data_IF_801604832665
#
_entry.id   IF_801604832665
#
_cell.length_a   1.000
_cell.length_b   1.000
_cell.length_c   1.000
_cell.angle_alpha   90.00
_cell.angle_beta   90.00
_cell.angle_gamma   90.00
#
_symmetry.space_group_name_H-M   'P 1'
#
loop_
_entity.id
_entity.type
_entity.pdbx_description
1 polymer ?
#
# COMPACT_ATOMS: atom_id res chain seq x y z
N UNK A 1 -9.64 16.52 -45.46
CA UNK A 1 -8.14 16.76 -44.92
C UNK A 1 -8.76 17.48 -43.68
N UNK A 2 -9.92 18.74 -43.95
CA UNK A 2 -10.20 19.49 -43.34
C UNK A 2 -10.93 18.75 -41.67
N UNK A 3 -11.56 17.59 -42.63
CA UNK A 3 -12.80 17.16 -40.94
C UNK A 3 -11.62 16.06 -40.60
N UNK A 4 -10.10 15.76 -40.13
CA UNK A 4 -9.44 15.52 -40.18
C UNK A 4 -8.81 16.02 -39.04
N UNK A 5 -8.60 17.85 -39.26
CA UNK A 5 -7.84 18.46 -38.66
C UNK A 5 -8.80 19.01 -37.70
N UNK A 6 -10.12 19.31 -37.35
CA UNK A 6 -10.70 19.40 -37.11
C UNK A 6 -11.26 18.37 -35.70
N UNK A 7 -11.12 17.57 -35.57
CA UNK A 7 -11.33 15.98 -35.01
C UNK A 7 -10.21 16.76 -34.16
N UNK A 8 -8.87 16.19 -34.77
CA UNK A 8 -7.49 16.60 -33.72
C UNK A 8 -7.18 17.87 -32.76
N UNK A 9 -7.77 18.76 -33.74
CA UNK A 9 -8.18 20.04 -32.72
C UNK A 9 -9.44 20.23 -31.59
N UNK A 10 -10.07 19.18 -31.65
CA UNK A 10 -11.07 19.48 -30.82
C UNK A 10 -10.67 18.37 -29.88
N UNK A 11 -9.95 17.40 -29.85
CA UNK A 11 -9.19 16.09 -28.88
C UNK A 11 -8.12 16.62 -28.30
N UNK A 12 -6.97 17.48 -28.71
CA UNK A 12 -6.36 18.31 -28.17
C UNK A 12 -6.85 19.49 -27.06
N UNK A 13 -7.80 20.40 -27.27
CA UNK A 13 -8.21 21.10 -26.54
C UNK A 13 -9.31 20.59 -25.44
N UNK A 14 -9.94 19.08 -25.57
CA UNK A 14 -10.67 18.16 -24.36
C UNK A 14 -9.26 17.99 -23.32
N UNK A 15 -8.16 17.49 -24.23
CA UNK A 15 -6.92 16.83 -23.82
C UNK A 15 -6.83 18.22 -22.42
N UNK A 16 -6.03 19.39 -23.13
CA UNK A 16 -5.76 20.24 -22.48
C UNK A 16 -7.00 20.71 -21.19
N UNK A 17 -7.90 20.57 -21.32
CA UNK A 17 -9.03 21.05 -20.33
C UNK A 17 -8.83 20.25 -19.24
N UNK A 18 -8.94 18.70 -19.67
CA UNK A 18 -8.82 17.87 -18.67
C UNK A 18 -7.23 18.16 -17.22
N UNK A 19 -6.57 18.16 -18.04
CA UNK A 19 -5.16 18.42 -17.44
C UNK A 19 -5.18 19.68 -16.50
N UNK A 20 -5.79 20.87 -16.68
CA UNK A 20 -6.13 21.62 -15.93
C UNK A 20 -6.64 21.56 -15.21
N UNK A 21 -7.91 20.78 -15.29
CA UNK A 21 -8.85 20.57 -14.10
C UNK A 21 -7.73 19.65 -13.08
N UNK A 22 -7.34 18.69 -13.74
CA UNK A 22 -6.95 18.07 -12.79
C UNK A 22 -5.55 18.30 -12.08
N UNK A 23 -5.03 19.34 -12.49
CA UNK A 23 -3.62 19.59 -11.92
C UNK A 23 -4.56 20.87 -10.78
N UNK A 24 -5.69 21.58 -11.04
CA UNK A 24 -6.71 22.26 -9.62
C UNK A 24 -7.12 21.33 -9.19
N UNK A 25 -7.30 20.02 -8.96
CA UNK A 25 -7.89 19.20 -8.23
C UNK A 25 -6.58 19.00 -7.19
N UNK A 26 -5.50 18.41 -8.04
CA UNK A 26 -4.40 18.01 -7.11
C UNK A 26 -3.82 19.08 -6.23
N UNK A 27 -3.68 20.42 -6.67
CA UNK A 27 -3.56 21.79 -5.70
C UNK A 27 -4.57 21.79 -4.55
N UNK A 28 -5.89 21.33 -4.74
CA UNK A 28 -6.99 21.57 -4.16
C UNK A 28 -6.88 20.18 -2.70
N UNK A 29 -6.02 19.32 -3.37
CA UNK A 29 -5.85 18.06 -2.33
C UNK A 29 -4.55 18.53 -1.67
N UNK A 30 -3.41 19.06 -2.34
CA UNK A 30 -2.08 19.38 -1.49
C UNK A 30 -1.10 18.87 -2.24
N UNK A 31 -0.32 19.24 -3.00
CA UNK A 31 1.16 18.65 -3.63
C UNK A 31 1.98 18.21 -2.46
N UNK A 32 2.20 18.68 -1.46
CA UNK A 32 2.97 17.59 -0.18
C UNK A 32 2.54 16.59 -0.03
N UNK A 33 0.99 16.31 -0.29
CA UNK A 33 0.41 14.78 -0.24
C UNK A 33 0.90 13.98 -1.18
N UNK A 34 0.93 14.53 -2.68
CA UNK A 34 1.33 13.88 -3.70
C UNK A 34 3.09 13.22 -4.08
N UNK A 35 2.80 11.62 -3.48
CA UNK A 35 4.12 10.97 -3.94
C UNK A 35 4.20 10.55 -5.83
N UNK A 36 3.44 10.17 -6.05
CA UNK A 36 3.52 9.69 -7.78
C UNK A 36 2.30 9.82 -8.49
N UNK A 37 3.24 10.61 -9.81
CA UNK A 37 1.93 10.67 -10.71
C UNK A 37 2.32 10.06 -11.99
N UNK A 38 1.52 9.49 -12.58
CA UNK A 38 1.74 8.83 -13.90
C UNK A 38 1.71 9.72 -15.20
N UNK A 39 2.86 9.13 -15.96
CA UNK A 39 3.55 10.23 -17.03
C UNK A 39 2.43 10.33 -18.15
N UNK A 40 1.19 9.79 -17.92
CA UNK A 40 -0.26 9.62 -18.66
C UNK A 40 -1.03 10.78 -17.77
N UNK A 41 -0.59 10.98 -16.73
CA UNK A 41 -2.10 11.38 -15.76
C UNK A 41 -2.90 10.78 -15.59
N UNK A 42 -2.90 9.32 -15.81
CA UNK A 42 -3.75 8.61 -15.25
C UNK A 42 -3.95 8.25 -14.21
N UNK A 43 -2.87 7.84 -13.33
CA UNK A 43 -2.20 7.48 -12.13
C UNK A 43 -2.09 8.23 -10.95
N UNK A 44 -2.43 8.27 -9.79
CA UNK A 44 -2.11 9.32 -8.86
C UNK A 44 -2.22 8.42 -7.76
N UNK A 45 -1.06 8.62 -6.29
CA UNK A 45 -0.85 8.24 -5.07
C UNK A 45 -0.51 9.34 -4.13
N UNK A 46 -1.57 9.47 -3.20
CA UNK A 46 -1.50 10.27 -1.91
C UNK A 46 -1.31 9.86 -0.69
N UNK A 47 -0.24 10.35 0.07
CA UNK A 47 0.29 9.69 1.16
C UNK A 47 -0.64 10.51 2.20
N UNK A 48 -1.27 9.70 3.17
CA UNK A 48 -1.70 10.39 4.22
C UNK A 48 -1.49 9.25 5.64
N UNK A 49 -1.61 10.14 6.48
CA UNK A 49 -1.05 10.04 8.00
C UNK A 49 -2.86 10.02 8.72
N UNK A 50 -2.78 8.58 9.45
CA UNK A 50 -4.06 8.33 10.15
C UNK A 50 -4.12 8.98 11.75
N UNK A 51 -4.62 9.02 12.22
CA UNK A 51 -4.50 9.58 13.70
C UNK A 51 -3.18 8.78 14.85
N UNK A 52 -2.40 7.28 14.46
CA UNK A 52 -1.42 7.33 15.25
C UNK A 52 -0.07 7.31 14.33
N UNK A 53 -0.33 8.46 13.31
CA UNK A 53 0.96 9.42 12.13
C UNK A 53 1.55 8.02 11.66
N UNK A 54 0.55 6.96 11.29
CA UNK A 54 0.76 5.50 10.62
C UNK A 54 0.78 6.35 9.02
N UNK A 55 1.72 5.65 8.32
CA UNK A 55 1.47 6.11 6.83
C UNK A 55 0.82 5.34 5.78
N UNK A 56 0.27 5.72 5.32
CA UNK A 56 -0.97 5.15 4.24
C UNK A 56 -1.19 5.71 2.73
N UNK A 57 -1.26 4.75 1.93
CA UNK A 57 -1.57 5.55 0.45
C UNK A 57 -2.49 5.32 -0.60
N UNK A 58 -3.23 6.55 -1.00
CA UNK A 58 -4.35 5.76 -1.63
C UNK A 58 -4.21 5.82 -2.97
N UNK A 59 -3.77 5.13 -4.19
CA UNK A 59 -3.64 5.12 -5.71
C UNK A 59 -4.61 5.26 -5.93
N UNK A 60 -4.99 5.81 -6.85
CA UNK A 60 -6.09 6.55 -7.71
C UNK A 60 -6.04 6.23 -9.29
N UNK A 61 -6.81 5.66 -9.89
CA UNK A 61 -6.86 5.45 -11.16
C UNK A 61 -8.04 6.08 -12.00
N UNK A 62 -7.51 6.84 -12.55
CA UNK A 62 -8.51 7.71 -13.84
C UNK A 62 -8.49 7.18 -15.33
N UNK A 63 -10.10 6.81 -15.56
CA UNK A 63 -10.65 6.85 -16.98
C UNK A 63 -10.68 7.60 -17.83
N UNK A 64 -11.16 7.48 -18.92
CA UNK A 64 -11.27 8.18 -19.88
C UNK A 64 -13.11 9.22 -19.69
N UNK A 65 -13.84 8.46 -18.17
CA UNK A 65 -14.95 9.00 -18.68
C UNK A 65 -14.69 9.94 -16.98
N UNK A 66 -13.53 10.02 -16.31
CA UNK A 66 -13.72 10.42 -15.40
C UNK A 66 -13.71 12.00 -15.61
N UNK A 67 -14.43 13.54 -15.02
CA UNK A 67 -15.10 12.98 -13.85
C UNK A 67 -16.52 12.79 -13.65
N UNK A 68 -17.21 12.08 -14.74
CA UNK A 68 -18.75 11.61 -14.98
C UNK A 68 -18.65 10.19 -13.92
N UNK A 69 -17.47 9.47 -14.42
CA UNK A 69 -17.37 8.31 -13.26
C UNK A 69 -16.75 8.52 -12.23
N UNK A 70 -16.95 7.85 -10.72
CA UNK A 70 -15.96 7.43 -9.84
C UNK A 70 -14.66 6.95 -10.73
N UNK A 71 -13.24 7.68 -9.75
CA UNK A 71 -12.26 6.76 -10.02
C UNK A 71 -11.97 5.55 -9.63
N UNK A 72 -11.36 4.79 -10.02
CA UNK A 72 -11.00 3.59 -9.00
C UNK A 72 -9.68 4.13 -8.02
N UNK A 73 -10.29 3.32 -6.59
CA UNK A 73 -8.83 3.81 -5.64
C UNK A 73 -8.84 2.58 -4.85
N UNK A 74 -7.69 2.31 -4.92
CA UNK A 74 -6.87 0.83 -4.10
C UNK A 74 -6.09 1.37 -2.80
N UNK A 75 -5.99 0.98 -2.18
CA UNK A 75 -5.05 1.04 -0.99
C UNK A 75 -4.28 0.11 -0.04
N UNK A 76 -3.12 0.17 0.90
CA UNK A 76 -2.84 -1.48 1.66
C UNK A 76 -4.09 -1.51 2.59
N UNK A 77 -5.80 -1.47 2.72
CA UNK A 77 -6.06 -1.63 3.93
C UNK A 77 -6.80 -2.91 3.79
N UNK A 78 -7.89 -3.69 4.66
CA UNK A 78 -8.75 -5.22 4.68
C UNK A 78 -9.46 -4.65 3.62
N UNK A 79 -10.20 -3.85 3.51
CA UNK A 79 -11.16 -3.61 2.77
C UNK A 79 -11.30 -2.27 1.83
N UNK A 80 -11.41 -2.17 0.95
CA UNK A 80 -11.50 -0.44 -0.04
C UNK A 80 -13.06 0.17 0.31
N UNK A 81 -13.07 0.93 1.27
CA UNK A 81 -14.27 2.00 0.89
C UNK A 81 -15.12 1.91 -0.08
N UNK A 82 -16.62 1.92 0.07
CA UNK A 82 -17.19 2.51 -1.27
C UNK A 82 -17.49 3.88 -1.46
N UNK A 83 -16.30 4.52 -2.42
CA UNK A 83 -16.29 5.72 -2.82
C UNK A 83 -18.17 6.20 -2.94
N UNK A 84 -18.44 6.98 -2.38
CA UNK A 84 -19.42 8.48 -3.03
C UNK A 84 -18.44 8.81 -3.89
N UNK A 85 -19.61 9.26 -5.19
CA UNK A 85 -19.33 9.80 -6.31
C UNK A 85 -20.65 10.71 -6.68
N UNK A 86 -20.23 12.01 -7.25
CA UNK A 86 -21.14 12.74 -7.91
C UNK A 86 -20.20 13.06 -9.32
N UNK A 87 -20.97 13.81 -10.17
CA UNK A 87 -20.54 14.49 -11.03
C UNK A 87 -19.60 15.75 -10.95
N UNK A 88 -19.64 16.17 -9.72
CA UNK A 88 -19.11 17.23 -9.11
C UNK A 88 -18.55 16.95 -8.06
N UNK A 89 -18.00 15.90 -7.86
CA UNK A 89 -16.75 15.38 -7.06
C UNK A 89 -15.35 15.30 -7.70
N UNK A 90 -14.64 15.59 -6.92
CA UNK A 90 -13.12 15.81 -7.43
C UNK A 90 -12.26 14.85 -6.29
N UNK A 91 -11.34 14.69 -6.95
CA UNK A 91 -9.81 13.87 -6.04
C UNK A 91 -9.89 14.46 -4.72
N UNK A 92 -10.13 14.90 -4.03
CA UNK A 92 -10.64 16.21 -2.18
C UNK A 92 -11.54 15.14 -2.42
N UNK A 93 -12.16 14.53 -2.76
CA UNK A 93 -13.77 13.96 -2.03
C UNK A 93 -12.99 12.31 -1.87
N UNK A 94 -12.40 11.88 -3.02
CA UNK A 94 -11.77 10.43 -2.46
C UNK A 94 -10.95 10.62 -1.23
N UNK A 95 -9.69 11.62 -1.30
CA UNK A 95 -9.18 11.67 -0.05
C UNK A 95 -9.54 11.77 1.32
N UNK A 96 -10.25 12.78 0.96
CA UNK A 96 -11.48 12.71 2.64
C UNK A 96 -12.25 11.66 2.95
N UNK A 97 -13.18 11.01 1.64
CA UNK A 97 -13.83 10.03 2.35
C UNK A 97 -12.36 8.62 2.50
N UNK A 98 -11.09 8.32 2.16
CA UNK A 98 -10.49 7.37 2.75
C UNK A 98 -9.80 7.79 3.91
N UNK A 99 -9.76 9.09 4.53
CA UNK A 99 -9.34 9.64 5.55
C UNK A 99 -10.19 9.06 6.64
N UNK A 100 -11.42 9.56 6.36
CA UNK A 100 -12.62 8.92 7.09
C UNK A 100 -12.92 7.44 6.95
N UNK A 101 -12.11 6.55 6.65
CA UNK A 101 -12.15 5.77 5.88
C UNK A 101 -10.94 5.00 7.31
N UNK A 102 -9.59 5.19 7.19
CA UNK A 102 -8.97 5.26 8.44
C UNK A 102 -9.18 5.23 9.45
N UNK A 103 -9.73 6.31 9.65
CA UNK A 103 -10.71 6.57 11.04
C UNK A 103 -10.98 5.69 11.73
N UNK A 104 -12.46 4.71 10.83
CA UNK A 104 -12.66 3.63 10.75
C UNK A 104 -12.04 2.04 11.10
N UNK A 105 -10.78 2.11 10.61
CA UNK A 105 -9.44 0.77 10.49
C UNK A 105 -9.14 1.24 11.97
N UNK A 106 -9.25 2.30 13.00
CA UNK A 106 -7.90 2.09 13.66
C UNK A 106 -7.97 1.45 14.88
N UNK A 107 -8.82 0.43 15.50
CA UNK A 107 -9.48 -0.19 16.59
C UNK A 107 -9.09 -1.77 15.56
N UNK A 108 -8.79 -1.47 14.38
CA UNK A 108 -8.81 -3.11 13.26
C UNK A 108 -6.76 -3.21 13.70
N UNK A 109 -6.24 -2.10 13.22
CA UNK A 109 -4.70 -2.20 13.47
C UNK A 109 -4.21 -1.96 14.80
N UNK A 110 -4.74 -1.57 15.65
CA UNK A 110 -4.61 -1.23 17.11
C UNK A 110 -4.55 -2.63 17.74
N UNK A 111 -5.44 -3.72 16.89
CA UNK A 111 -5.46 -5.10 17.63
C UNK A 111 -4.40 -6.12 17.31
N UNK A 112 -4.37 -5.61 15.61
CA UNK A 112 -3.16 -6.42 15.17
C UNK A 112 -1.58 -6.00 15.55
N UNK A 113 -1.72 -4.43 16.08
CA UNK A 113 -0.36 -4.15 16.61
C UNK A 113 0.18 -4.67 18.09
N UNK A 114 -1.28 -4.83 18.51
CA UNK A 114 -1.28 -5.34 19.98
C UNK A 114 -0.57 -6.92 20.48
N UNK A 115 -1.33 -7.91 18.98
CA UNK A 115 -1.39 -9.60 18.54
C UNK A 115 0.24 -9.13 18.60
N UNK A 116 0.72 -8.27 17.36
CA UNK A 116 2.14 -8.71 16.68
C UNK A 116 3.27 -8.29 17.84
N UNK A 117 2.93 -7.65 19.02
CA UNK A 117 4.09 -7.18 20.14
C UNK A 117 3.49 -8.39 21.71
N UNK A 118 2.63 -8.90 21.17
CA UNK A 118 2.32 -9.70 23.04
C UNK A 118 2.50 -11.33 22.41
N UNK A 119 2.28 -11.73 20.93
CA UNK A 119 2.36 -13.58 21.12
C UNK A 119 3.61 -13.65 19.74
N UNK A 120 3.97 -14.69 19.82
CA UNK A 120 5.04 -15.08 18.96
C UNK A 120 3.99 -15.57 17.94
N UNK A 121 3.80 -14.31 16.59
CA UNK A 121 3.76 -14.42 15.13
C UNK A 121 4.93 -14.74 14.21
N UNK A 122 4.45 -16.28 13.05
CA UNK A 122 5.51 -16.77 12.92
C UNK A 122 5.02 -16.44 11.08
N UNK A 123 3.86 -16.07 10.83
CA UNK A 123 3.34 -15.45 9.65
C UNK A 123 2.37 -14.35 9.73
N UNK A 124 2.20 -13.36 8.93
CA UNK A 124 3.47 -13.29 8.09
C UNK A 124 4.47 -12.48 8.73
N UNK A 125 5.87 -12.73 8.23
CA UNK A 125 7.10 -12.25 8.79
C UNK A 125 6.93 -10.74 8.91
N UNK A 126 6.24 -9.89 7.61
CA UNK A 126 6.35 -8.53 7.96
C UNK A 126 4.89 -8.28 7.30
N UNK A 127 4.02 -7.67 8.21
CA UNK A 127 2.58 -7.75 7.91
C UNK A 127 2.34 -6.37 7.47
N UNK A 128 1.43 -6.65 6.09
CA UNK A 128 0.71 -5.33 5.69
C UNK A 128 -0.43 -5.07 6.78
N UNK A 129 -0.79 -3.69 6.02
CA UNK A 129 -2.25 -3.17 6.96
C UNK A 129 -3.63 -3.87 6.28
N UNK A 130 -3.52 -4.33 5.32
CA UNK A 130 -4.26 -5.05 4.39
C UNK A 130 -4.74 -6.72 4.78
N UNK A 131 -3.45 -7.30 5.70
CA UNK A 131 -3.13 -8.37 5.96
C UNK A 131 -3.79 -8.97 7.61
N UNK A 132 -5.53 -9.37 7.24
CA UNK A 132 -6.52 -9.60 8.50
C UNK A 132 -6.12 -11.12 9.18
N UNK A 133 -5.21 -11.95 8.89
CA UNK A 133 -4.94 -12.76 9.73
C UNK A 133 -2.75 -12.43 10.44
N UNK A 134 -3.08 -13.77 11.66
CA UNK A 134 -1.84 -14.05 12.36
C UNK A 134 -1.35 -15.29 12.52
N UNK A 135 -0.71 -15.86 12.08
CA UNK A 135 -0.23 -17.54 12.71
C UNK A 135 0.67 -17.33 13.43
N UNK A 136 0.11 -18.21 14.69
CA UNK A 136 0.60 -17.41 16.26
C UNK A 136 0.96 -19.16 16.60
N UNK A 137 2.49 -19.32 17.30
CA UNK A 137 2.92 -20.58 17.79
C UNK A 137 2.13 -20.63 19.22
N UNK A 138 1.73 -21.55 19.12
CA UNK A 138 1.22 -22.01 20.33
C UNK A 138 1.61 -23.54 21.39
N UNK A 139 3.06 -23.68 20.71
CA UNK A 139 3.49 -24.66 21.61
C UNK A 139 3.63 -25.98 20.88
N UNK A 140 4.08 -26.79 21.32
CA UNK A 140 4.59 -28.20 20.32
C UNK A 140 3.87 -28.63 19.42
N UNK A 141 4.95 -27.92 18.83
CA UNK A 141 4.63 -28.23 17.06
C UNK A 141 3.43 -27.78 16.68
N UNK A 142 2.54 -26.98 17.35
CA UNK A 142 1.36 -26.40 16.83
C UNK A 142 1.01 -25.07 16.92
N UNK A 143 0.34 -24.45 15.83
CA UNK A 143 0.29 -23.10 15.25
C UNK A 143 -1.56 -23.02 15.17
N UNK A 144 -2.12 -21.90 15.72
CA UNK A 144 -3.03 -20.83 15.46
C UNK A 144 -3.14 -19.99 14.28
N UNK A 145 -3.80 -20.37 13.06
CA UNK A 145 -4.35 -18.77 12.16
C UNK A 145 -5.63 -18.63 12.64
N UNK A 146 -5.03 -17.42 12.89
CA UNK A 146 -6.28 -16.39 13.14
C UNK A 146 -6.86 -15.38 12.25
N UNK A 147 -8.13 -15.15 12.10
CA UNK A 147 -8.93 -14.32 11.38
C UNK A 147 -9.76 -13.82 12.15
N UNK A 148 -8.75 -12.29 11.85
CA UNK A 148 -9.33 -10.73 12.74
C UNK A 148 -10.22 -10.43 11.76
N UNK A 149 -11.54 -9.92 12.05
CA UNK A 149 -12.84 -9.04 11.55
C UNK A 149 -12.20 -7.54 11.64
N UNK A 150 -12.25 -7.04 10.07
CA UNK A 150 -11.87 -5.69 10.47
C UNK A 150 -12.99 -4.96 10.70
N UNK A 151 -13.91 -5.01 10.72
CA UNK A 151 -15.23 -4.44 10.88
C UNK A 151 -15.60 -4.96 12.36
N UNK A 152 -15.14 -5.41 13.11
CA UNK A 152 -15.27 -6.57 14.83
C UNK A 152 -14.13 -6.68 15.06
N UNK A 153 -13.29 -5.98 14.94
CA UNK A 153 -11.90 -6.28 15.80
C UNK A 153 -11.49 -7.32 17.08
N UNK A 154 -12.24 -6.94 18.07
CA UNK A 154 -12.06 -7.43 19.49
C UNK A 154 -13.20 -8.84 19.37
N UNK A 155 -13.87 -9.04 18.08
CA UNK A 155 -14.68 -10.16 18.53
C UNK A 155 -14.09 -11.47 18.32
N UNK A 156 -14.33 -12.56 18.80
CA UNK A 156 -13.86 -13.96 18.48
C UNK A 156 -13.50 -13.84 17.32
N UNK A 157 -11.94 -14.63 16.72
CA UNK A 157 -11.37 -14.59 15.61
C UNK A 157 -11.94 -15.79 15.23
N UNK A 158 -11.91 -15.81 14.08
CA UNK A 158 -12.19 -17.29 13.55
C UNK A 158 -11.02 -18.00 13.53
N UNK A 159 -10.74 -19.18 13.66
CA UNK A 159 -9.60 -19.56 13.70
C UNK A 159 -8.95 -21.14 12.82
N UNK A 160 -8.64 -21.45 12.62
CA UNK A 160 -7.70 -22.88 12.22
C UNK A 160 -6.65 -23.42 12.85
N UNK A 161 -6.35 -24.15 13.67
CA UNK A 161 -5.14 -25.39 14.27
C UNK A 161 -4.92 -25.56 13.40
N UNK A 162 -3.14 -26.04 13.53
CA UNK A 162 -1.84 -26.62 12.36
C UNK A 162 -1.34 -27.33 13.43
N UNK A 163 -0.83 -28.46 13.23
CA UNK A 163 0.32 -29.44 13.72
C UNK A 163 -0.35 -30.75 13.74
N UNK A 164 0.22 -32.00 14.97
CA UNK A 164 0.06 -32.97 14.70
C UNK A 164 -1.64 -33.57 15.48
N UNK A 165 -2.33 -34.32 14.44
CA UNK A 165 -3.77 -34.49 14.58
C UNK A 165 -4.41 -34.38 16.42
N UNK A 166 -3.43 -35.56 17.00
CA UNK A 166 -3.99 -36.28 18.18
C UNK A 166 -3.74 -34.53 19.16
N UNK A 167 -3.05 -33.49 19.03
CA UNK A 167 -2.62 -32.30 19.99
C UNK A 167 -3.61 -31.14 19.11
N UNK A 168 -3.76 -31.02 18.07
CA UNK A 168 -5.14 -30.18 17.36
C UNK A 168 -5.84 -30.20 17.57
N UNK A 169 -6.83 -31.42 18.34
CA UNK A 169 -8.06 -32.26 18.43
C UNK A 169 -8.20 -31.89 19.56
N UNK A 170 -6.96 -31.80 20.57
CA UNK A 170 -7.20 -31.30 22.22
C UNK A 170 -7.89 -29.98 22.11
N UNK A 171 -6.63 -29.17 21.32
CA UNK A 171 -7.15 -27.81 21.44
C UNK A 171 -8.71 -27.21 20.74
N UNK A 172 -8.53 -27.85 19.62
CA UNK A 172 -10.10 -27.58 18.78
C UNK A 172 -10.91 -28.09 20.23
N UNK A 173 -11.45 -29.01 20.76
CA UNK A 173 -12.21 -29.29 21.93
C UNK A 173 -12.00 -27.97 23.27
N UNK A 174 -11.10 -28.05 22.97
CA UNK A 174 -10.75 -26.86 24.29
C UNK A 174 -11.16 -25.59 24.06
N UNK A 175 -10.95 -25.12 22.67
CA UNK A 175 -11.29 -23.99 22.36
C UNK A 175 -13.36 -23.40 22.18
N UNK A 176 -13.88 -25.07 21.85
CA UNK A 176 -14.96 -25.13 21.50
C UNK A 176 -15.55 -24.94 22.64
N UNK A 177 -15.36 -25.39 23.53
CA UNK A 177 -15.68 -25.19 25.25
C UNK A 177 -15.57 -24.03 25.68
N UNK A 178 -14.61 -23.36 25.40
CA UNK A 178 -14.22 -21.74 26.22
C UNK A 178 -14.98 -21.16 25.81
N UNK A 179 -14.93 -20.72 24.11
CA UNK A 179 -15.37 -19.88 23.20
C UNK A 179 -15.89 -18.65 23.80
N UNK A 180 -17.58 -19.06 24.65
CA UNK A 180 -18.29 -18.27 25.66
C UNK A 180 -17.16 -17.14 26.81
N UNK A 181 -16.32 -17.84 26.74
CA UNK A 181 -15.55 -16.77 27.69
C UNK A 181 -14.81 -15.59 27.17
N UNK A 182 -14.91 -15.82 25.94
CA UNK A 182 -14.19 -14.30 24.96
C UNK A 182 -15.14 -13.26 25.75
N UNK A 183 -14.13 -12.15 25.88
CA UNK A 183 -14.63 -10.62 26.11
C UNK A 183 -14.01 -9.63 25.15
N UNK A 184 -14.86 -8.34 25.04
CA UNK A 184 -13.69 -7.79 23.85
C UNK A 184 -13.11 -6.58 25.24
N UNK A 185 -13.51 -7.14 26.19
CA UNK A 185 -12.76 -6.22 27.12
C UNK A 185 -11.36 -6.50 27.99
N UNK A 186 -10.99 -7.84 27.67
CA UNK A 186 -9.88 -8.38 28.12
C UNK A 186 -8.68 -8.15 26.74
N UNK A 187 -7.53 -7.72 26.95
CA UNK A 187 -6.36 -7.89 26.42
C UNK A 187 -6.77 -9.51 25.30
N UNK A 188 -6.04 -8.90 24.27
CA UNK A 188 -6.09 -9.95 23.12
C UNK A 188 -5.62 -11.48 23.51
N UNK A 189 -3.99 -10.86 24.08
CA UNK A 189 -3.02 -12.33 24.50
C UNK A 189 -3.81 -13.16 25.70
N UNK A 190 -4.47 -12.49 26.64
CA UNK A 190 -5.59 -13.08 27.56
C UNK A 190 -6.72 -14.05 27.63
N UNK A 191 -7.53 -13.90 26.35
CA UNK A 191 -8.33 -13.92 25.38
C UNK A 191 -7.95 -15.63 25.23
N UNK A 192 -7.10 -15.26 24.25
CA UNK A 192 -6.52 -16.94 23.36
C UNK A 192 -5.95 -17.39 24.62
N UNK A 193 -5.07 -17.12 25.28
CA UNK A 193 -4.41 -17.96 26.64
C UNK A 193 -5.60 -18.72 27.45
N UNK A 194 -7.28 -18.07 27.79
CA UNK A 194 -7.75 -18.78 28.49
C UNK A 194 -8.43 -19.09 27.19
N UNK A 195 -8.98 -19.19 26.27
CA UNK A 195 -9.63 -19.89 25.14
C UNK A 195 -8.56 -21.39 25.17
N UNK A 196 -7.66 -21.62 24.88
CA UNK A 196 -6.19 -22.58 24.79
C UNK A 196 -6.29 -22.95 26.20
N UNK A 197 -6.13 -22.76 27.98
CA UNK A 197 -5.63 -23.18 29.06
C UNK A 197 -4.49 -23.65 29.25
N UNK A 198 -3.43 -22.50 28.29
CA UNK A 198 -2.24 -22.49 27.74
C UNK A 198 -1.85 -21.22 28.24
N UNK A 199 -0.49 -21.42 28.68
CA UNK A 199 0.58 -19.63 27.96
C UNK A 199 0.98 -20.02 26.75
N UNK A 200 0.92 -18.83 26.35
CA UNK A 200 1.66 -18.72 25.05
C UNK A 200 2.85 -18.42 24.76
N UNK A 201 3.39 -19.16 23.97
CA UNK A 201 4.98 -18.47 23.22
C UNK A 201 5.01 -16.78 23.36
N UNK A 202 5.90 -16.17 24.15
CA UNK A 202 6.35 -14.87 24.22
C UNK A 202 7.16 -14.73 22.46
N UNK A 203 6.95 -13.44 22.21
CA UNK A 203 8.19 -12.83 20.96
C UNK A 203 9.53 -13.41 21.41
N UNK A 204 10.10 -13.77 20.29
CA UNK A 204 11.54 -13.71 21.07
C UNK A 204 12.40 -12.77 20.46
N UNK A 205 13.10 -12.65 21.46
CA UNK A 205 14.04 -11.01 20.82
C UNK A 205 15.51 -11.75 20.17
N UNK A 206 15.30 -11.65 18.59
CA UNK A 206 16.50 -12.63 17.69
C UNK A 206 17.61 -11.45 18.01
N UNK A 207 18.05 -12.17 18.46
CA UNK A 207 20.10 -12.16 19.09
C UNK A 207 20.07 -13.34 19.40
N UNK A 208 19.98 -14.75 18.35
CA UNK A 208 20.83 -15.89 18.26
C UNK A 208 20.29 -17.02 17.35
N UNK A 209 21.14 -17.18 15.94
CA UNK A 209 21.31 -18.39 15.32
C UNK A 209 19.90 -18.87 14.35
N UNK A 210 19.15 -17.86 13.38
CA UNK A 210 18.50 -18.34 12.80
C UNK A 210 19.15 -19.33 11.49
N UNK A 211 19.82 -20.80 11.87
CA UNK A 211 19.45 -21.54 10.80
C UNK A 211 18.01 -21.82 10.18
N UNK A 212 17.36 -20.60 9.42
CA UNK A 212 16.24 -20.71 8.90
C UNK A 212 16.20 -21.94 7.69
N UNK A 213 15.51 -22.79 8.30
CA UNK A 213 15.22 -24.00 7.61
C UNK A 213 14.72 -23.84 5.91
N UNK A 214 15.51 -23.75 5.06
CA UNK A 214 14.54 -23.95 3.93
C UNK A 214 13.41 -24.53 3.56
N UNK A 215 12.96 -24.36 2.42
CA UNK A 215 11.60 -25.24 1.74
C UNK A 215 12.56 -26.33 1.39
N UNK A 216 12.16 -28.07 1.55
CA UNK A 216 12.86 -29.28 0.48
C UNK A 216 12.47 -28.93 -0.53
N UNK A 217 11.70 -28.27 -1.32
CA UNK A 217 10.99 -28.39 -2.53
C UNK A 217 11.64 -27.43 -3.20
N UNK A 218 11.31 -26.06 -3.37
CA UNK A 218 12.00 -24.97 -3.77
C UNK A 218 13.12 -24.10 -3.15
N UNK A 219 13.74 -24.60 -1.91
CA UNK A 219 15.26 -24.08 -1.29
C UNK A 219 14.63 -22.79 -0.58
N UNK A 220 13.54 -22.04 -1.08
CA UNK A 220 13.28 -20.39 -0.10
C UNK A 220 13.09 -20.59 1.00
N UNK A 221 13.05 -19.51 1.83
CA UNK A 221 13.45 -19.48 3.26
C UNK A 221 12.13 -18.42 3.10
N UNK A 222 11.69 -18.12 1.97
CA UNK A 222 10.33 -17.12 2.04
C UNK A 222 9.93 -17.30 0.82
N UNK A 223 8.74 -17.43 0.44
CA UNK A 223 8.16 -16.89 -0.97
C UNK A 223 7.67 -15.43 -0.80
N UNK A 224 8.22 -15.20 -1.99
CA UNK A 224 7.40 -13.37 -2.46
C UNK A 224 6.05 -13.36 -2.11
N UNK A 225 5.64 -13.06 -1.11
CA UNK A 225 4.00 -12.23 -1.24
C UNK A 225 4.55 -11.16 -2.18
N UNK A 226 3.16 -11.45 -3.39
CA UNK A 226 3.08 -10.55 -4.62
C UNK A 226 2.81 -9.13 -3.89
N UNK A 227 3.66 -7.92 -2.87
CA UNK A 227 3.83 -6.67 -3.14
C UNK A 227 5.15 -6.58 -4.52
N UNK A 228 4.67 -6.03 -5.39
CA UNK A 228 4.96 -5.37 -6.48
C UNK A 228 5.90 -4.06 -5.73
N UNK A 229 6.39 -3.65 -4.98
CA UNK A 229 7.08 -2.24 -5.06
C UNK A 229 8.33 -2.54 -5.45
N UNK A 230 8.19 -2.09 -6.70
CA UNK A 230 9.29 -1.51 -7.38
C UNK A 230 9.56 -0.17 -7.24
N UNK A 231 10.47 0.04 -6.16
CA UNK A 231 10.83 1.26 -5.39
C UNK A 231 11.75 1.77 -6.66
N UNK A 232 11.20 2.85 -7.44
CA UNK A 232 11.95 3.31 -8.40
C UNK A 232 12.69 4.74 -7.82
N UNK A 233 14.00 5.03 -7.16
CA UNK A 233 14.33 6.00 -6.51
C UNK A 233 14.37 6.73 -7.97
N UNK A 234 13.74 7.45 -8.59
CA UNK A 234 13.81 8.55 -9.65
C UNK A 234 13.67 9.79 -8.35
N UNK A 235 15.63 10.11 -8.38
CA UNK A 235 15.30 11.55 -7.71
C UNK A 235 15.22 13.03 -8.68
N UNK A 236 14.11 13.77 -8.76
CA UNK A 236 13.54 14.85 -9.71
C UNK A 236 14.30 16.03 -9.42
N UNK A 237 15.66 16.44 -9.79
CA UNK A 237 15.94 17.46 -9.34
C UNK A 237 15.60 18.57 -10.71
N UNK A 238 14.47 19.41 -9.86
CA UNK A 238 14.43 20.63 -10.73
C UNK A 238 15.08 22.10 -10.24
N UNK A 239 15.84 22.32 -10.81
CA UNK A 239 16.82 23.30 -10.75
C UNK A 239 16.09 24.86 -11.70
N UNK A 240 15.18 25.61 -10.89
CA UNK A 240 15.08 27.09 -11.01
C UNK A 240 16.21 28.06 -11.28
N UNK A 241 16.08 28.19 -12.38
CA UNK A 241 16.88 29.30 -12.77
C UNK A 241 16.14 30.57 -12.97
N UNK A 242 16.16 31.45 -12.07
CA UNK A 242 15.82 32.54 -12.05
C UNK A 242 16.18 33.26 -12.50
N UNK A 243 16.16 33.81 -13.92
CA UNK A 243 16.88 35.30 -14.68
C UNK A 243 16.08 36.03 -14.13
N UNK A 244 16.21 36.96 -13.53
CA UNK A 244 15.74 38.69 -13.55
C UNK A 244 16.14 38.88 -14.96
N UNK A 245 15.20 39.69 -15.56
CA UNK A 245 15.12 40.35 -16.74
C UNK A 245 14.74 39.54 -17.98
N UNK A 246 13.34 39.48 -18.30
CA UNK A 246 12.89 40.03 -19.84
C UNK A 246 13.01 38.85 -20.71
N UNK A 247 11.52 37.78 -21.09
CA UNK A 247 11.67 36.60 -22.06
C UNK A 247 11.66 35.32 -21.57
N UNK A 248 10.94 34.64 -21.34
CA UNK A 248 10.54 33.61 -20.87
C UNK A 248 10.52 32.66 -22.17
N UNK A 249 11.42 31.59 -22.66
CA UNK A 249 11.78 30.58 -22.96
C UNK A 249 12.10 29.17 -22.24
N UNK A 250 11.28 28.61 -22.12
CA UNK A 250 11.06 27.28 -21.21
C UNK A 250 11.78 26.48 -22.33
N UNK A 251 12.47 25.98 -22.35
CA UNK A 251 13.58 24.55 -23.20
C UNK A 251 13.31 23.25 -22.27
N UNK A 252 12.64 22.58 -22.02
CA UNK A 252 12.84 20.96 -21.98
C UNK A 252 14.35 20.28 -22.22
N UNK A 253 15.03 19.99 -21.51
CA UNK A 253 15.74 18.81 -21.87
C UNK A 253 15.87 18.06 -20.91
N UNK A 254 15.11 16.79 -21.59
CA UNK A 254 14.62 15.09 -20.77
C UNK A 254 16.00 14.26 -21.38
N UNK A 255 17.05 14.30 -20.39
CA UNK A 255 18.37 12.91 -20.61
C UNK A 255 17.51 12.04 -20.22
N UNK A 256 17.54 10.80 -20.06
CA UNK A 256 17.35 9.22 -20.06
C UNK A 256 18.72 8.78 -19.68
N UNK A 257 19.02 8.70 -18.87
CA UNK A 257 20.22 7.64 -18.40
C UNK A 257 20.28 6.75 -17.89
N UNK A 258 20.50 5.36 -18.22
CA UNK A 258 19.92 4.39 -17.33
C UNK A 258 21.75 4.19 -16.77
N UNK A 259 21.88 4.44 -15.47
CA UNK A 259 23.20 4.08 -14.98
C UNK A 259 23.14 2.62 -14.15
N UNK A 260 24.32 1.52 -14.89
CA UNK A 260 23.69 0.33 -13.85
C UNK A 260 24.44 0.40 -12.98
N UNK A 261 24.55 0.02 -12.04
CA UNK A 261 25.38 0.28 -10.36
C UNK A 261 26.76 -0.42 -10.79
N UNK A 262 27.92 -0.38 -10.17
CA UNK A 262 28.88 -0.51 -10.83
C UNK A 262 29.35 -2.22 -9.82
N UNK A 263 28.84 -2.89 -10.31
CA UNK A 263 29.76 -4.47 -9.89
C UNK A 263 31.23 -4.50 -10.46
N UNK A 264 31.99 -4.66 -9.84
CA UNK A 264 33.65 -4.79 -9.73
C UNK A 264 33.88 -5.49 -11.09
N UNK A 265 34.42 -4.72 -11.80
CA UNK A 265 35.04 -5.46 -13.21
C UNK A 265 34.52 -4.75 -14.45
N UNK A 266 35.26 -4.35 -15.61
CA UNK A 266 35.67 -4.16 -16.67
C UNK A 266 35.30 -2.95 -17.33
N UNK A 267 35.73 -1.73 -17.63
CA UNK A 267 35.49 -0.57 -18.47
C UNK A 267 34.89 -0.95 -20.00
N UNK A 268 33.68 -0.42 -20.35
CA UNK A 268 33.28 0.10 -21.55
C UNK A 268 32.05 1.13 -21.71
N UNK A 269 32.46 2.64 -21.50
CA UNK A 269 30.59 3.24 -21.75
C UNK A 269 30.93 3.72 -23.08
N UNK A 270 29.45 3.28 -23.59
CA UNK A 270 28.86 3.70 -25.03
C UNK A 270 27.72 4.21 -24.37
N UNK A 271 27.45 5.92 -24.81
CA UNK A 271 26.29 6.62 -24.96
C UNK A 271 26.10 6.90 -25.86
N UNK A 272 24.39 6.38 -26.08
CA UNK A 272 23.89 6.98 -27.39
C UNK A 272 22.66 7.47 -26.61
N UNK A 273 22.78 9.06 -26.46
CA UNK A 273 21.67 10.08 -26.34
C UNK A 273 20.87 10.38 -27.50
N UNK A 274 19.84 10.23 -27.59
CA UNK A 274 18.62 10.71 -28.63
C UNK A 274 17.73 12.01 -28.09
N UNK A 275 18.32 13.46 -28.91
CA UNK A 275 17.84 14.53 -28.25
C UNK A 275 16.49 14.60 -29.15
N UNK A 276 15.15 15.03 -28.31
CA UNK A 276 14.27 15.41 -29.16
C UNK A 276 14.08 17.00 -28.89
N UNK A 277 14.14 17.92 -29.37
CA UNK A 277 14.03 19.50 -29.27
C UNK A 277 12.84 19.50 -29.60
N UNK A 278 11.93 20.09 -28.56
CA UNK A 278 10.73 20.58 -28.91
C UNK A 278 10.73 21.98 -28.58
N UNK A 279 10.88 22.85 -29.98
CA UNK A 279 10.56 24.60 -29.70
C UNK A 279 8.90 25.08 -29.33
N UNK A 280 8.33 25.20 -28.30
CA UNK A 280 7.25 26.01 -28.25
C UNK A 280 7.55 27.64 -28.47
N UNK A 281 7.12 28.23 -29.40
CA UNK A 281 6.95 29.12 -29.72
C UNK A 281 5.75 30.16 -29.06
N UNK A 282 5.36 30.43 -27.61
CA UNK A 282 4.13 31.12 -27.12
C UNK A 282 4.28 32.62 -28.09
N UNK A 283 3.58 33.15 -29.10
CA UNK A 283 2.93 34.14 -29.15
C UNK A 283 1.72 34.78 -28.25
#
# INVERSE_FOLDING_TARGET
MEHNEQTRCSELAKSSTFYRSLYSEIEEVGWELLVRLGGDLTFLSFRILDAKSRVHFVEIELDETYPKSPPRASADVPYIFDLKWSISSRLKDVVQQFQKHLEKLQEFWSTLDDIDKSLWVVDPKQPSRSMSHRQINIGNDCFIMLYINADDPKSLPECRFMGPDPVVDSFRRIWQRNRRKWTKDRPYLENIACLLETQLPRPIDVQKNDQQVECGICYAQCLPMMSWEITVEAELTIDVIILLAIRLSIAFALGTGCVPSPQQGSHSMFYSGIVHTVQSQLL
#
